data_IF_411202132704
#
_entry.id   IF_411202132704
#
_cell.length_a   1.000
_cell.length_b   1.000
_cell.length_c   1.000
_cell.angle_alpha   90.00
_cell.angle_beta   90.00
_cell.angle_gamma   90.00
#
_symmetry.space_group_name_H-M   'P 1'
#
loop_
_entity.id
_entity.type
_entity.pdbx_description
1 polymer ?
#
# COMPACT_ATOMS: atom_id res chain seq x y z
N UNK A 1 -12.91 -23.90 -9.63
CA UNK A 1 -13.27 -22.80 -8.77
C UNK A 1 -13.90 -22.12 -9.24
N UNK A 2 -14.53 -21.21 -8.54
CA UNK A 2 -14.99 -20.15 -9.25
C UNK A 2 -14.43 -18.80 -9.66
N UNK A 3 -14.83 -17.93 -10.71
CA UNK A 3 -14.23 -16.85 -11.30
C UNK A 3 -14.08 -15.72 -10.36
N UNK A 4 -15.03 -15.54 -9.19
CA UNK A 4 -14.91 -14.76 -8.02
C UNK A 4 -13.94 -15.42 -6.51
N UNK A 5 -13.61 -16.59 -6.47
CA UNK A 5 -12.53 -17.41 -5.96
C UNK A 5 -11.42 -17.08 -6.45
N UNK A 6 -10.98 -17.21 -7.59
CA UNK A 6 -9.82 -16.75 -8.37
C UNK A 6 -9.49 -16.10 -7.93
N UNK A 7 -10.07 -14.50 -8.47
CA UNK A 7 -9.97 -12.95 -8.38
C UNK A 7 -9.73 -12.47 -6.79
N UNK A 8 -10.41 -13.05 -5.94
CA UNK A 8 -10.24 -12.60 -4.42
C UNK A 8 -8.99 -13.06 -3.78
N UNK A 9 -8.78 -14.61 -4.64
CA UNK A 9 -7.26 -15.15 -4.21
C UNK A 9 -5.63 -14.17 -4.91
N UNK A 10 -6.10 -14.09 -6.21
CA UNK A 10 -5.49 -13.10 -6.65
C UNK A 10 -5.25 -11.39 -5.84
N UNK A 11 -6.50 -11.00 -5.33
CA UNK A 11 -5.99 -9.80 -4.93
C UNK A 11 -5.62 -9.40 -3.56
N UNK A 12 -6.12 -10.96 -2.71
CA UNK A 12 -4.92 -11.01 -1.62
C UNK A 12 -3.81 -11.32 -1.79
N UNK A 13 -2.89 -11.59 -2.56
CA UNK A 13 -1.98 -12.42 -3.35
C UNK A 13 -1.34 -10.53 -3.73
N UNK A 14 -2.00 -10.08 -4.37
CA UNK A 14 -1.17 -8.75 -5.17
C UNK A 14 -1.13 -7.61 -3.67
N UNK A 15 -1.94 -7.79 -3.01
CA UNK A 15 -2.16 -6.84 -2.14
C UNK A 15 -1.42 -6.94 -0.80
N UNK A 16 -1.06 -8.30 -0.59
CA UNK A 16 0.11 -8.40 0.34
C UNK A 16 1.63 -7.88 -0.42
N UNK A 17 1.61 -8.24 -1.78
CA UNK A 17 3.17 -7.69 -2.38
C UNK A 17 3.08 -5.93 -2.24
N UNK A 18 1.47 -5.85 -2.45
CA UNK A 18 1.72 -4.07 -2.40
C UNK A 18 2.59 -3.88 -1.15
N UNK A 19 1.58 -4.64 0.12
CA UNK A 19 2.00 -3.81 1.57
C UNK A 19 3.27 -4.31 1.64
N UNK A 20 4.26 -5.54 0.93
CA UNK A 20 5.51 -5.73 1.22
C UNK A 20 6.38 -4.68 0.71
N UNK A 21 5.64 -4.23 -0.68
CA UNK A 21 6.57 -3.25 -1.34
C UNK A 21 7.18 -1.77 -0.65
N UNK A 22 5.62 -1.46 -0.13
CA UNK A 22 5.44 -0.18 0.86
C UNK A 22 6.11 -0.50 2.51
N UNK A 23 6.88 -1.70 2.49
CA UNK A 23 7.41 -1.95 4.12
C UNK A 23 8.80 -2.17 3.79
N UNK A 24 9.36 -2.58 2.68
CA UNK A 24 10.43 -2.52 1.80
C UNK A 24 11.16 -0.83 1.09
N UNK A 25 9.93 -0.02 1.14
CA UNK A 25 10.22 1.57 0.69
C UNK A 25 10.74 0.87 -0.92
N UNK A 26 10.04 -0.03 -1.31
CA UNK A 26 9.87 -0.03 -2.90
C UNK A 26 8.64 0.41 -3.39
N UNK A 27 8.63 1.89 -3.64
CA UNK A 27 7.70 2.66 -4.53
C UNK A 27 7.26 2.17 -5.71
N UNK A 28 8.13 2.06 -6.47
CA UNK A 28 7.75 1.69 -8.07
C UNK A 28 7.18 -0.61 -7.87
N UNK A 29 7.87 -0.58 -6.99
CA UNK A 29 7.17 -2.35 -6.61
C UNK A 29 5.32 -2.33 -6.61
N UNK A 30 5.27 -1.20 -5.08
CA UNK A 30 3.85 -0.68 -4.05
C UNK A 30 3.36 -0.45 -5.75
N UNK A 31 3.42 0.97 -6.48
CA UNK A 31 2.87 1.38 -7.67
C UNK A 31 2.43 0.54 -8.74
N UNK A 32 3.11 -0.80 -9.18
CA UNK A 32 2.65 -1.89 -9.96
C UNK A 32 1.73 -2.74 -9.35
N UNK A 33 2.15 -3.22 -8.51
CA UNK A 33 0.85 -4.20 -7.71
C UNK A 33 -0.26 -2.85 -7.32
N UNK A 34 -0.45 -2.20 -6.57
CA UNK A 34 -1.46 -1.34 -6.55
C UNK A 34 -2.43 -1.42 -7.45
N UNK A 35 -1.70 -1.00 -9.07
CA UNK A 35 -2.42 -0.79 -10.08
C UNK A 35 -2.99 -2.28 -10.59
N UNK A 36 -2.35 -3.35 -10.12
CA UNK A 36 -2.97 -4.64 -10.71
C UNK A 36 -4.38 -5.10 -9.85
N UNK A 37 -3.87 -4.43 -8.59
CA UNK A 37 -5.41 -5.08 -7.27
C UNK A 37 -6.50 -3.93 -8.00
N UNK A 38 -6.61 -2.74 -8.24
CA UNK A 38 -7.64 -2.10 -8.62
C UNK A 38 -7.81 -3.15 -9.80
N UNK A 39 -7.22 -3.29 -10.92
CA UNK A 39 -7.74 -3.77 -12.06
C UNK A 39 -8.98 -4.79 -11.71
N UNK A 40 -8.05 -6.14 -10.63
CA UNK A 40 -9.15 -7.06 -10.26
C UNK A 40 -10.11 -6.29 -9.30
N UNK A 41 -10.67 -5.43 -8.76
CA UNK A 41 -11.57 -5.26 -8.11
C UNK A 41 -12.41 -4.54 -9.29
N UNK A 42 -12.05 -4.26 -10.21
CA UNK A 42 -12.85 -4.00 -10.90
C UNK A 42 -13.24 -4.96 -11.81
N UNK A 43 -12.55 -5.78 -12.46
CA UNK A 43 -12.80 -7.50 -13.07
C UNK A 43 -13.89 -7.87 -11.96
N UNK A 44 -13.60 -7.62 -10.58
CA UNK A 44 -14.75 -8.40 -9.41
C UNK A 44 -16.06 -8.04 -9.72
N UNK A 45 -16.28 -6.62 -9.83
CA UNK A 45 -17.32 -5.39 -10.32
C UNK A 45 -18.37 -5.97 -11.63
N UNK A 46 -17.26 -6.44 -12.58
CA UNK A 46 -17.65 -7.11 -13.93
C UNK A 46 -18.65 -7.85 -13.79
N UNK A 47 -18.14 -8.90 -12.88
CA UNK A 47 -18.81 -9.84 -12.83
C UNK A 47 -19.95 -10.15 -11.82
N UNK A 48 -20.19 -9.24 -11.09
CA UNK A 48 -21.97 -8.76 -10.29
C UNK A 48 -22.80 -8.20 -11.50
N UNK A 49 -22.20 -7.74 -12.52
CA UNK A 49 -23.27 -6.63 -13.19
C UNK A 49 -23.65 -8.30 -14.72
N UNK A 50 -22.84 -9.42 -14.88
CA UNK A 50 -23.05 -10.04 -16.21
C UNK A 50 -23.90 -11.19 -15.44
N UNK A 51 -23.66 -11.89 -14.47
CA UNK A 51 -24.53 -12.64 -13.66
C UNK A 51 -25.34 -12.19 -11.72
N UNK A 52 -26.53 -12.07 -12.25
CA UNK A 52 -27.21 -11.66 -10.76
C UNK A 52 -26.72 -12.53 -9.41
N UNK A 53 -26.91 -13.91 -9.76
CA UNK A 53 -26.41 -15.26 -8.71
C UNK A 53 -25.22 -14.67 -8.56
N UNK A 54 -24.02 -14.39 -8.86
CA UNK A 54 -22.70 -14.02 -8.04
C UNK A 54 -22.71 -12.78 -7.22
N UNK A 55 -23.74 -11.97 -7.16
CA UNK A 55 -23.68 -10.66 -6.64
C UNK A 55 -23.33 -10.35 -5.09
N UNK A 56 -24.01 -11.49 -4.56
CA UNK A 56 -23.32 -11.55 -2.74
C UNK A 56 -21.77 -11.86 -2.75
N UNK A 57 -21.56 -12.96 -3.62
CA UNK A 57 -19.73 -13.20 -3.10
C UNK A 57 -19.03 -11.84 -3.70
N UNK A 58 -19.07 -11.62 -4.42
CA UNK A 58 -18.43 -10.39 -5.38
C UNK A 58 -18.54 -9.11 -4.33
N UNK A 59 -19.78 -8.98 -3.69
CA UNK A 59 -20.18 -7.77 -2.89
C UNK A 59 -18.92 -8.47 -1.43
N UNK A 60 -19.25 -9.91 -1.26
CA UNK A 60 -17.93 -10.01 -0.02
C UNK A 60 -16.75 -9.86 -0.31
N UNK A 61 -16.82 -10.19 -1.52
CA UNK A 61 -15.12 -10.09 -1.93
C UNK A 61 -14.57 -8.43 -2.09
N UNK A 62 -15.43 -7.66 -2.42
CA UNK A 62 -15.42 -6.26 -2.99
C UNK A 62 -15.41 -5.49 -1.43
N UNK A 63 -15.73 -6.05 -0.52
CA UNK A 63 -15.78 -5.74 1.38
C UNK A 63 -14.04 -6.03 1.56
N UNK A 64 -13.57 -7.10 1.51
CA UNK A 64 -12.79 -7.27 1.97
C UNK A 64 -11.58 -6.73 0.87
N UNK A 65 -11.49 -6.98 -0.03
CA UNK A 65 -10.95 -5.63 -0.96
C UNK A 65 -10.40 -4.44 -0.17
N UNK A 66 -12.15 -3.83 -0.24
CA UNK A 66 -11.80 -2.20 0.78
C UNK A 66 -11.05 -2.16 1.84
N UNK A 67 -10.78 -3.39 2.90
CA UNK A 67 -10.75 -3.54 4.09
C UNK A 67 -9.41 -3.72 3.89
N UNK A 68 -8.42 -4.55 2.80
CA UNK A 68 -7.39 -4.41 2.25
C UNK A 68 -6.88 -3.54 2.13
N UNK A 69 -7.66 -2.66 1.18
CA UNK A 69 -7.06 -0.86 0.60
C UNK A 69 -6.71 -0.23 1.80
N UNK A 70 -7.36 -0.02 3.07
CA UNK A 70 -7.42 0.57 3.95
C UNK A 70 -6.21 0.31 5.39
N UNK A 71 -5.68 -1.00 5.19
CA UNK A 71 -4.10 -1.34 5.67
C UNK A 71 -3.15 -1.12 4.78
N UNK A 72 -3.14 -1.58 3.49
CA UNK A 72 -1.93 -0.24 2.74
C UNK A 72 -2.52 0.73 2.76
N UNK A 73 -3.65 1.71 2.95
CA UNK A 73 -3.56 2.89 2.86
C UNK A 73 -2.65 3.64 4.33
N UNK A 74 -2.83 2.84 5.29
CA UNK A 74 -2.00 3.04 6.61
C UNK A 74 -0.76 2.89 6.59
N UNK A 75 -0.02 1.73 6.31
CA UNK A 75 1.31 1.69 5.85
C UNK A 75 1.62 2.53 4.90
N UNK A 76 1.41 3.01 4.33
CA UNK A 76 1.98 3.89 3.49
C UNK A 76 1.87 5.47 4.27
N UNK A 77 0.79 5.66 4.76
CA UNK A 77 0.93 6.69 5.51
C UNK A 77 2.32 6.20 6.94
N UNK A 78 2.01 5.48 7.40
CA UNK A 78 3.31 5.42 8.39
C UNK A 78 4.60 5.23 8.00
N UNK A 79 4.81 4.97 6.21
CA UNK A 79 5.95 4.97 5.88
C UNK A 79 6.23 6.58 5.54
N UNK A 80 5.39 7.38 5.11
CA UNK A 80 5.74 8.73 4.83
C UNK A 80 6.27 9.45 5.74
N UNK A 81 5.30 9.10 7.36
CA UNK A 81 5.92 9.70 8.50
C UNK A 81 7.19 9.21 9.22
N UNK A 82 7.60 8.27 8.61
CA UNK A 82 9.18 7.55 8.41
C UNK A 82 10.31 8.13 8.40
N UNK A 83 9.85 8.34 6.77
CA UNK A 83 10.29 9.16 6.24
C UNK A 83 11.05 10.37 6.78
N UNK A 84 9.66 11.40 6.81
CA UNK A 84 9.82 12.67 7.11
C UNK A 84 10.63 12.96 8.64
N UNK A 85 10.20 12.10 9.33
CA UNK A 85 10.87 11.86 11.06
C UNK A 85 12.56 11.56 10.37
N UNK A 86 12.76 10.93 9.91
CA UNK A 86 14.29 10.64 9.28
C UNK A 86 14.79 11.81 8.91
N UNK A 87 14.25 12.25 7.97
CA UNK A 87 14.64 13.92 7.19
C UNK A 87 15.11 14.82 8.67
N UNK A 88 13.97 14.80 8.98
CA UNK A 88 13.91 16.01 10.06
C UNK A 88 14.96 15.94 10.77
N UNK A 89 15.19 15.09 11.17
CA UNK A 89 16.72 14.00 12.36
C UNK A 89 17.84 14.40 11.84
N UNK A 90 18.11 13.73 10.73
CA UNK A 90 19.41 14.23 9.60
C UNK A 90 19.48 15.95 9.78
N UNK A 91 18.26 16.57 9.11
CA UNK A 91 18.63 18.04 9.53
C UNK A 91 19.33 18.28 10.59
N UNK A 92 18.43 18.27 11.60
CA UNK A 92 18.90 18.33 13.21
C UNK A 92 20.01 17.83 13.61
N UNK A 93 20.50 16.54 13.31
CA UNK A 93 22.36 16.46 13.41
C UNK A 93 23.18 17.45 12.52
N UNK A 94 23.12 17.76 11.52
CA UNK A 94 23.77 18.13 10.66
C UNK A 94 23.71 20.04 11.32
N UNK A 95 22.58 20.59 11.36
CA UNK A 95 22.66 21.59 12.29
C UNK A 95 23.48 21.91 13.14
N UNK A 96 23.71 20.59 14.66
CA UNK A 96 24.52 20.40 15.56
C UNK A 96 26.03 20.17 14.99
N UNK A 97 26.13 19.12 14.37
CA UNK A 97 27.42 19.50 13.69
C UNK A 97 27.92 20.28 13.38
N UNK A 98 27.32 21.22 12.49
CA UNK A 98 27.97 22.68 11.97
C UNK A 98 27.78 23.93 13.40
N UNK A 99 27.15 23.61 14.57
CA UNK A 99 27.00 24.15 15.40
C UNK A 99 28.25 23.74 16.08
N UNK A 100 28.91 22.90 16.59
CA UNK A 100 29.72 22.29 17.40
C UNK A 100 31.31 22.79 16.31
N UNK A 101 31.59 22.46 15.22
CA UNK A 101 32.38 22.81 14.73
C UNK A 101 32.77 24.53 14.38
N UNK A 102 31.44 24.99 14.52
CA UNK A 102 31.68 26.45 14.66
C UNK A 102 32.55 27.29 16.01
N UNK A 103 32.10 26.55 17.06
CA UNK A 103 32.79 26.64 18.44
C UNK A 103 34.02 25.83 18.54
N UNK A 104 34.47 24.92 18.38
CA UNK A 104 36.00 24.40 18.30
C UNK A 104 36.78 25.06 16.89
N UNK A 105 36.55 26.03 16.23
CA UNK A 105 37.20 26.99 15.29
C UNK A 105 37.85 28.15 15.97
N UNK A 106 38.03 28.18 17.38
CA UNK A 106 38.59 29.76 18.15
C UNK A 106 39.73 28.98 19.06
#
# INVERSE_FOLDING_TARGET
>A
MSDVATLSQDLETVGSAALSSVSAGDWEGFERYEVARLQLVMSLGALAREEASRRGAVVTALYRAADQGRTIATAVEAARLRHNAGSGEALRQDRAARAYASINRV
#
